data_IF_131901013735
#
_entry.id   IF_131901013735
#
_cell.length_a   1.000
_cell.length_b   1.000
_cell.length_c   1.000
_cell.angle_alpha   90.00
_cell.angle_beta   90.00
_cell.angle_gamma   90.00
#
_symmetry.space_group_name_H-M   'P 1'
#
loop_
_entity.id
_entity.type
_entity.pdbx_description
1 polymer ?
#
# COMPACT_ATOMS: atom_id res chain seq x y z
N UNK A 1 13.64 -4.90 14.51
CA UNK A 1 12.53 -5.55 13.04
C UNK A 1 14.19 -5.76 12.26
N UNK A 2 13.60 -6.17 11.31
CA UNK A 2 14.99 -6.39 10.00
C UNK A 2 14.32 -6.23 8.57
N UNK A 3 14.99 -5.40 7.28
CA UNK A 3 14.17 -5.27 5.96
C UNK A 3 13.49 -6.27 5.73
N UNK A 4 13.81 -8.04 5.70
CA UNK A 4 12.77 -8.94 5.67
C UNK A 4 11.55 -8.72 6.21
N UNK A 5 11.59 -8.88 7.40
CA UNK A 5 9.98 -8.08 7.99
C UNK A 5 9.43 -7.40 7.81
N UNK A 6 10.18 -6.27 7.53
CA UNK A 6 8.94 -5.01 6.89
C UNK A 6 8.81 -5.31 5.52
N UNK A 7 9.63 -5.71 4.98
CA UNK A 7 9.01 -6.29 3.59
C UNK A 7 7.70 -7.76 3.43
N UNK A 8 7.90 -8.66 4.63
CA UNK A 8 6.71 -9.36 4.85
C UNK A 8 5.36 -8.70 6.06
N UNK A 9 5.59 -7.81 6.59
CA UNK A 9 4.80 -6.75 7.12
C UNK A 9 3.72 -6.17 6.40
N UNK A 10 4.36 -5.66 4.95
CA UNK A 10 4.03 -4.90 3.95
C UNK A 10 3.02 -5.69 3.32
N UNK A 11 3.33 -7.05 3.18
CA UNK A 11 2.91 -8.11 1.97
C UNK A 11 1.26 -8.53 2.89
N UNK A 12 1.06 -8.22 3.95
CA UNK A 12 0.20 -8.45 5.44
C UNK A 12 -0.47 -7.70 4.57
N UNK A 13 -0.21 -6.14 4.71
CA UNK A 13 -1.18 -5.41 4.46
C UNK A 13 -1.48 -4.87 3.07
N UNK A 14 -0.97 -5.55 2.12
CA UNK A 14 -1.48 -5.07 0.95
C UNK A 14 -2.06 -6.71 0.41
N UNK A 15 -2.44 -7.68 1.19
CA UNK A 15 -3.07 -8.85 1.10
C UNK A 15 -4.98 -8.45 2.34
N UNK A 16 -4.47 -7.51 2.85
CA UNK A 16 -5.79 -6.73 4.01
C UNK A 16 -6.25 -5.98 2.27
N UNK A 17 -5.57 -4.83 2.06
CA UNK A 17 -6.35 -4.31 0.71
C UNK A 17 -6.67 -4.63 -0.39
N UNK A 18 -6.08 -5.95 -0.75
CA UNK A 18 -6.50 -6.72 -1.85
C UNK A 18 -7.90 -7.52 -1.67
N UNK A 19 -7.95 -7.90 -0.36
CA UNK A 19 -8.98 -8.20 0.30
C UNK A 19 -10.20 -7.26 0.31
N UNK A 20 -9.94 -6.28 0.43
CA UNK A 20 -11.31 -4.77 0.57
C UNK A 20 -10.86 -4.81 -1.12
N UNK A 21 -10.59 -4.62 -1.71
CA UNK A 21 -10.75 -4.36 -3.28
C UNK A 21 -11.37 -5.33 -3.73
N UNK A 22 -10.50 -6.45 -3.51
CA UNK A 22 -11.33 -7.41 -4.53
C UNK A 22 -13.05 -7.85 -4.04
N UNK A 23 -13.18 -7.85 -2.51
CA UNK A 23 -14.59 -8.59 -2.02
C UNK A 23 -15.44 -7.28 -1.28
N UNK A 24 -14.76 -6.02 -0.86
CA UNK A 24 -15.64 -5.26 0.00
C UNK A 24 -15.40 -3.50 -0.83
N UNK A 25 -15.49 -3.68 -2.03
CA UNK A 25 -15.03 -2.82 -3.00
C UNK A 25 -15.90 -1.90 -2.72
N UNK A 26 -17.33 -1.89 -2.36
CA UNK A 26 -18.05 -0.76 -2.54
C UNK A 26 -17.87 -0.37 -1.03
N UNK A 27 -17.66 -1.06 0.20
CA UNK A 27 -17.50 -0.45 1.83
C UNK A 27 -16.48 0.15 1.77
N UNK A 28 -15.32 0.28 1.19
CA UNK A 28 -13.64 0.64 0.96
C UNK A 28 -14.01 2.05 0.26
N UNK A 29 -14.69 1.96 -1.22
CA UNK A 29 -14.78 3.33 -2.27
C UNK A 29 -15.69 4.24 -0.87
N UNK A 30 -16.83 3.76 -0.32
CA UNK A 30 -17.77 4.62 0.73
C UNK A 30 -17.38 5.41 1.47
N UNK A 31 -16.00 3.93 2.57
CA UNK A 31 -15.24 4.94 3.57
C UNK A 31 -14.24 5.90 3.16
N UNK A 32 -14.01 5.41 1.97
CA UNK A 32 -12.95 6.94 1.48
C UNK A 32 -13.86 7.89 1.19
N UNK A 33 -15.09 8.35 1.67
CA UNK A 33 -15.96 9.07 0.83
C UNK A 33 -16.04 9.30 -0.85
N UNK A 34 -16.24 8.44 -1.05
CA UNK A 34 -16.71 7.87 -2.93
C UNK A 34 -18.21 7.45 -3.00
N UNK A 35 -19.12 7.86 -3.76
CA UNK A 35 -20.40 7.04 -3.90
C UNK A 35 -19.88 5.71 -5.02
N UNK A 36 -19.88 4.86 -4.46
CA UNK A 36 -19.85 3.61 -5.27
C UNK A 36 -20.53 3.22 -6.62
N UNK A 37 -20.45 3.75 -7.62
CA UNK A 37 -20.69 3.35 -8.87
C UNK A 37 -20.53 1.99 -9.65
N UNK A 38 -20.76 1.64 -10.59
CA UNK A 38 -20.63 0.11 -11.19
C UNK A 38 -19.12 0.22 -11.84
N UNK A 39 -19.01 1.25 -12.17
CA UNK A 39 -17.69 1.28 -13.09
C UNK A 39 -16.74 1.63 -12.10
N UNK A 40 -16.84 2.17 -10.93
CA UNK A 40 -15.87 2.79 -9.90
C UNK A 40 -15.43 1.24 -9.23
N UNK A 41 -16.38 0.77 -8.79
CA UNK A 41 -16.29 -0.98 -8.13
C UNK A 41 -15.32 -1.67 -8.76
N UNK A 42 -15.79 -1.64 -10.31
CA UNK A 42 -14.72 -2.17 -11.15
C UNK A 42 -13.58 -2.15 -11.15
N UNK A 43 -13.03 -0.54 -11.07
CA UNK A 43 -11.93 -0.24 -11.21
C UNK A 43 -11.28 -0.46 -9.65
N UNK A 44 -11.98 -0.36 -8.91
CA UNK A 44 -11.29 -0.77 -7.24
C UNK A 44 -11.21 -2.34 -7.13
N UNK A 45 -11.90 -2.91 -7.59
CA UNK A 45 -11.77 -4.69 -7.86
C UNK A 45 -10.23 -5.06 -8.96
N UNK A 46 -9.72 -4.57 -10.14
CA UNK A 46 -8.34 -3.90 -10.65
C UNK A 46 -7.40 -3.97 -9.90
N UNK A 47 -7.77 -2.55 -8.80
CA UNK A 47 -6.98 -1.65 -7.90
C UNK A 47 -6.52 -2.95 -6.95
N UNK A 48 -7.62 -3.72 -6.31
CA UNK A 48 -7.55 -4.48 -5.38
C UNK A 48 -6.69 -5.80 -5.79
N UNK A 49 -6.65 -6.65 -7.35
CA UNK A 49 -5.73 -7.43 -8.25
C UNK A 49 -4.58 -7.31 -7.88
N UNK A 50 -4.23 -5.81 -8.37
CA UNK A 50 -2.82 -5.56 -8.30
C UNK A 50 -2.41 -5.32 -6.51
N UNK A 51 -2.95 -4.81 -5.74
CA UNK A 51 -2.32 -4.70 -4.43
C UNK A 51 -2.21 -6.73 -4.26
N UNK A 52 -3.54 -7.57 -4.45
CA UNK A 52 -2.56 -8.46 -3.94
C UNK A 52 -1.03 -9.19 -5.15
N UNK A 53 -1.31 -8.66 -5.85
CA UNK A 53 0.48 -9.07 -7.16
C UNK A 53 1.67 -8.14 -6.08
N UNK A 54 1.59 -6.94 -5.93
CA UNK A 54 2.55 -6.67 -5.11
C UNK A 54 2.49 -6.91 -4.04
N UNK A 55 1.76 -7.95 -3.36
CA UNK A 55 1.38 -8.40 -1.87
C UNK A 55 2.79 -9.32 -1.93
N UNK A 56 2.51 -10.41 -3.13
CA UNK A 56 3.19 -11.42 -3.30
C UNK A 56 4.30 -11.12 -3.88
N UNK A 57 4.84 -10.39 -4.31
CA UNK A 57 5.68 -9.99 -4.94
C UNK A 57 7.11 -9.49 -3.57
N UNK A 58 6.06 -8.50 -2.59
CA UNK A 58 6.91 -8.09 -1.47
C UNK A 58 7.34 -9.25 -0.30
N UNK A 59 6.27 -10.04 -0.39
CA UNK A 59 6.38 -11.40 0.35
C UNK A 59 7.53 -11.88 -0.14
N UNK A 60 8.25 -12.52 -1.60
CA UNK A 60 9.12 -13.52 -2.07
C UNK A 60 10.42 -12.70 -2.21
N UNK A 61 10.34 -11.05 -2.20
CA UNK A 61 11.15 -10.53 -2.82
C UNK A 61 12.50 -10.67 -1.86
N UNK A 62 12.36 -10.56 -0.37
CA UNK A 62 13.88 -10.99 0.80
C UNK A 62 14.38 -12.31 0.49
N UNK A 63 13.54 -13.16 -0.24
CA UNK A 63 14.19 -14.56 -0.63
C UNK A 63 14.90 -14.48 -1.90
N UNK A 64 14.20 -13.52 -2.99
CA UNK A 64 14.86 -13.50 -4.15
C UNK A 64 15.91 -12.82 -4.55
N UNK A 65 16.16 -11.17 -4.28
CA UNK A 65 17.05 -10.61 -4.36
C UNK A 65 18.32 -10.37 -3.83
N UNK A 66 18.53 -11.44 -2.84
CA UNK A 66 20.12 -11.36 -2.32
C UNK A 66 20.83 -10.34 -1.86
N UNK A 67 21.76 -9.96 -2.26
CA UNK A 67 22.51 -9.24 -1.77
C UNK A 67 22.18 -7.70 -2.51
N UNK A 68 21.03 -7.79 -3.15
CA UNK A 68 20.33 -6.41 -3.15
C UNK A 68 18.95 -5.75 -2.75
N UNK A 69 18.73 -6.51 -1.54
CA UNK A 69 17.68 -6.60 -0.42
C UNK A 69 17.75 -4.80 -0.04
N UNK A 70 18.56 -4.20 0.29
CA UNK A 70 18.33 -3.03 0.87
C UNK A 70 18.34 -1.95 -0.66
N UNK A 71 19.04 -2.14 -1.64
CA UNK A 71 18.69 -1.23 -2.40
C UNK A 71 17.50 -1.36 -3.07
N UNK A 72 16.83 -2.40 -3.23
CA UNK A 72 15.31 -2.77 -3.48
C UNK A 72 14.62 -2.44 -2.32
N UNK A 73 14.97 -2.13 -1.02
CA UNK A 73 14.42 -1.74 -0.03
C UNK A 73 14.17 -0.11 0.31
N UNK A 74 14.94 0.10 -0.48
CA UNK A 74 14.91 2.17 -0.32
C UNK A 74 14.06 2.34 -2.05
N UNK A 75 14.23 1.36 -2.80
CA UNK A 75 13.22 1.29 -4.20
C UNK A 75 11.42 1.68 -3.54
N UNK A 76 11.49 0.36 -2.80
CA UNK A 76 10.20 0.79 -1.59
C UNK A 76 9.93 1.55 -0.56
N UNK A 77 10.99 2.23 -0.55
CA UNK A 77 10.73 3.28 0.60
C UNK A 77 10.56 4.35 0.15
N UNK A 78 11.12 4.98 -1.60
CA UNK A 78 10.51 5.82 -2.38
C UNK A 78 8.88 5.39 -2.86
N UNK A 79 9.10 4.04 -3.01
CA UNK A 79 7.06 3.98 -3.99
C UNK A 79 6.10 4.39 -2.89
N UNK A 80 6.82 3.58 -1.44
CA UNK A 80 5.68 4.51 -0.46
C UNK A 80 5.86 5.95 -0.10
N UNK A 81 7.08 6.60 -0.27
CA UNK A 81 6.91 8.45 -0.02
C UNK A 81 6.05 8.40 -1.45
N UNK A 82 6.42 8.23 -2.85
CA UNK A 82 5.33 8.71 -3.90
C UNK A 82 3.63 8.41 -3.47
N UNK A 83 3.28 7.77 -2.85
CA UNK A 83 1.90 6.96 -2.05
C UNK A 83 1.87 7.98 -0.87
N UNK A 84 2.43 8.33 -0.10
CA UNK A 84 1.93 9.68 0.88
C UNK A 84 1.69 10.46 0.31
N UNK A 85 2.76 11.36 -0.61
CA UNK A 85 2.74 12.54 -1.39
C UNK A 85 1.06 12.38 -2.24
N UNK A 86 0.64 11.50 -2.65
CA UNK A 86 -0.81 11.25 -3.78
C UNK A 86 -1.72 11.27 -2.64
N UNK A 87 -1.72 10.61 -1.21
CA UNK A 87 -2.95 10.26 -0.55
C UNK A 87 -3.46 11.66 0.30
N UNK A 88 -2.41 11.99 0.54
CA UNK A 88 -2.21 13.79 0.64
C UNK A 88 -2.90 14.41 0.15
N UNK A 89 -2.40 14.85 -1.20
CA UNK A 89 -2.78 15.48 -2.23
C UNK A 89 -4.53 15.57 -2.08
N UNK A 90 -4.84 13.89 -2.36
CA UNK A 90 -6.35 13.96 -2.04
C UNK A 90 -7.35 14.22 -0.90
N UNK A 91 -6.27 14.35 0.09
CA UNK A 91 -7.11 14.52 1.81
C UNK A 91 -6.97 16.31 1.60
N UNK A 92 -6.35 17.10 1.09
CA UNK A 92 -5.95 17.91 1.13
C UNK A 92 -6.82 18.91 0.11
N UNK A 93 -6.93 18.37 -1.25
CA UNK A 93 -8.35 18.67 -1.57
C UNK A 93 -9.66 18.19 -1.78
N UNK A 94 -9.88 17.33 -0.63
CA UNK A 94 -11.30 16.96 -0.63
C UNK A 94 -11.80 16.09 -1.52
N UNK A 95 -10.48 15.36 -2.39
CA UNK A 95 -11.05 13.95 -3.25
C UNK A 95 -11.16 12.59 -2.33
N UNK A 96 -10.23 13.17 -1.49
CA UNK A 96 -10.50 11.58 -0.43
C UNK A 96 -10.76 11.57 0.92
N UNK A 97 -11.56 10.99 1.96
CA UNK A 97 -11.58 11.72 3.06
C UNK A 97 -11.83 10.25 3.90
N UNK A 98 -12.54 10.08 4.88
CA UNK A 98 -12.45 9.46 6.21
C UNK A 98 -11.70 8.31 6.15
N UNK A 99 -12.20 7.39 7.24
CA UNK A 99 -11.04 6.57 7.88
C UNK A 99 -10.40 5.46 6.65
N UNK A 100 -10.54 5.02 5.30
CA UNK A 100 -9.51 4.51 4.37
C UNK A 100 -8.89 5.14 4.22
N UNK A 101 -8.72 6.62 3.97
CA UNK A 101 -7.41 8.03 3.75
C UNK A 101 -6.76 8.02 4.81
N UNK A 102 -7.39 8.30 5.87
CA UNK A 102 -6.21 8.75 7.00
C UNK A 102 -5.74 7.51 7.39
N UNK A 103 -6.19 6.19 7.58
CA UNK A 103 -5.42 4.93 7.76
C UNK A 103 -4.58 4.53 7.22
N UNK A 104 -4.72 4.72 5.67
CA UNK A 104 -3.70 4.29 4.50
C UNK A 104 -2.57 5.34 4.42
N UNK A 105 -2.77 6.87 4.59
CA UNK A 105 -1.63 7.44 4.94
C UNK A 105 -0.80 7.10 5.84
N UNK A 106 -1.20 7.05 6.76
CA UNK A 106 -0.20 6.28 7.97
C UNK A 106 0.22 5.07 8.14
N UNK A 107 -0.25 4.11 7.60
CA UNK A 107 0.30 2.49 7.26
C UNK A 107 1.40 3.00 6.39
N UNK A 108 1.56 3.36 4.91
CA UNK A 108 2.13 3.86 4.06
C UNK A 108 3.62 4.50 4.43
N UNK A 109 3.16 5.60 5.26
CA UNK A 109 3.77 6.18 5.55
C UNK A 109 4.59 5.74 6.97
N UNK A 110 4.65 5.03 7.61
CA UNK A 110 5.07 3.79 8.58
C UNK A 110 6.07 2.88 7.86
N UNK A 111 4.97 1.96 7.13
CA UNK A 111 5.84 1.27 5.91
C UNK A 111 7.48 2.07 5.06
N UNK A 112 6.93 2.82 4.52
CA UNK A 112 8.09 3.94 3.36
C UNK A 112 8.95 4.01 4.61
N UNK A 113 9.14 4.82 5.86
CA UNK A 113 9.95 5.04 6.81
C UNK A 113 10.55 4.06 7.26
N UNK A 114 10.04 2.99 7.72
CA UNK A 114 10.34 1.61 8.02
C UNK A 114 11.32 0.73 6.48
N UNK A 115 10.77 1.24 5.26
CA UNK A 115 11.51 0.75 4.21
C UNK A 115 12.95 1.59 4.24
N UNK A 116 12.85 2.69 4.53
CA UNK A 116 14.27 3.43 4.56
C UNK A 116 15.36 3.32 5.69
N UNK A 117 14.53 3.52 7.07
CA UNK A 117 15.84 2.49 8.17
C UNK A 117 16.55 1.93 7.80
N UNK A 118 15.69 1.05 7.60
CA UNK A 118 16.19 -0.86 7.68
C UNK A 118 16.97 -1.12 5.83
N UNK A 119 16.92 -0.44 4.96
CA UNK A 119 17.31 -0.47 4.15
C UNK A 119 18.90 0.28 3.94
N UNK A 120 19.24 1.32 5.17
CA UNK A 120 20.53 1.81 5.05
C UNK A 120 21.60 1.10 6.09
N UNK A 121 21.41 0.09 6.34
CA UNK A 121 22.72 -0.95 6.82
C UNK A 121 21.97 -2.80 6.62
#
# INVERSE_FOLDING_TARGET
MNLRNIFKGYAVLGILNAIGGLFFTASFLGSAGWTPTPELITLGQFMGMTFLIIAIWSWRIPDIVGDALNSMGMLWALGGLLWVVIIAFHIITGAAAGATAYVNIVLTGLFAAGFYFYSKN
#
